data_IF_651369975856
#
_entry.id   IF_651369975856
#
_cell.length_a   1.000
_cell.length_b   1.000
_cell.length_c   1.000
_cell.angle_alpha   90.00
_cell.angle_beta   90.00
_cell.angle_gamma   90.00
#
_symmetry.space_group_name_H-M   'P 1'
#
loop_
_entity.id
_entity.type
_entity.pdbx_description
1 polymer ?
#
# COMPACT_ATOMS: atom_id res chain seq x y z
N UNK A 1 -9.39 -16.80 -2.87
CA UNK A 1 -9.26 -16.51 -4.57
C UNK A 1 -9.29 -15.03 -4.12
N UNK A 2 -8.52 -14.13 -5.32
CA UNK A 2 -8.66 -12.84 -4.67
C UNK A 2 -10.11 -12.56 -5.31
N UNK A 3 -10.46 -11.42 -4.40
CA UNK A 3 -11.70 -10.80 -5.15
C UNK A 3 -11.87 -10.04 -6.03
N UNK A 4 -10.42 -9.11 -6.82
CA UNK A 4 -9.92 -8.59 -7.80
C UNK A 4 -9.16 -9.30 -8.58
N UNK A 5 -9.35 -9.04 -9.72
CA UNK A 5 -8.20 -9.59 -11.09
C UNK A 5 -6.99 -8.83 -10.61
N UNK A 6 -5.82 -9.00 -10.55
CA UNK A 6 -4.47 -8.12 -10.77
C UNK A 6 -4.34 -7.04 -11.44
N UNK A 7 -5.07 -7.10 -12.51
CA UNK A 7 -5.06 -5.55 -14.11
C UNK A 7 -5.79 -4.48 -13.10
N UNK A 8 -7.06 -5.40 -12.41
CA UNK A 8 -8.03 -4.21 -11.43
C UNK A 8 -7.29 -3.87 -10.29
N UNK A 9 -6.97 -4.38 -9.49
CA UNK A 9 -6.07 -4.29 -8.59
C UNK A 9 -4.80 -3.18 -8.58
N UNK A 10 -3.92 -3.24 -9.47
CA UNK A 10 -2.92 -2.42 -9.87
C UNK A 10 -3.42 -0.90 -10.84
N UNK A 11 -4.42 -1.12 -11.38
CA UNK A 11 -5.03 0.09 -12.20
C UNK A 11 -5.94 0.99 -11.02
N UNK A 12 -6.35 0.17 -9.82
CA UNK A 12 -7.16 0.95 -8.75
C UNK A 12 -6.14 1.49 -7.87
N UNK A 13 -4.67 0.93 -7.58
CA UNK A 13 -3.63 0.93 -6.97
C UNK A 13 -3.21 3.01 -7.19
N UNK A 14 -2.94 2.90 -8.74
CA UNK A 14 -2.69 3.79 -9.75
C UNK A 14 -3.21 5.09 -10.07
N UNK A 15 -4.59 4.42 -10.03
CA UNK A 15 -5.83 5.61 -10.29
C UNK A 15 -6.14 6.37 -8.76
N UNK A 16 -6.29 5.55 -7.62
CA UNK A 16 -5.87 6.26 -6.45
C UNK A 16 -5.37 7.22 -5.75
N UNK A 17 -3.56 6.57 -6.29
CA UNK A 17 -2.21 7.54 -6.19
C UNK A 17 -1.95 7.48 -4.53
N UNK A 18 -2.95 6.49 -3.61
CA UNK A 18 -2.32 6.34 -2.44
C UNK A 18 -3.08 5.06 -1.74
N UNK A 19 -2.05 4.19 -0.70
CA UNK A 19 -2.03 2.85 -0.54
C UNK A 19 -2.13 3.27 1.06
N UNK A 20 -2.83 4.00 1.86
CA UNK A 20 -3.03 3.82 3.40
C UNK A 20 -2.15 2.53 3.64
N UNK A 21 -1.55 2.62 4.72
CA UNK A 21 -0.77 1.49 5.31
C UNK A 21 -0.70 1.89 7.17
N UNK A 22 -1.38 0.64 7.44
CA UNK A 22 -2.05 0.98 8.73
C UNK A 22 -2.16 -0.53 10.20
N UNK A 23 -1.85 -1.09 10.57
CA UNK A 23 -2.04 -2.01 11.61
C UNK A 23 -2.43 -1.73 13.13
N UNK A 24 -4.12 -2.32 13.76
CA UNK A 24 -4.28 -2.27 14.89
C UNK A 24 -4.42 -4.01 15.37
N UNK A 25 -4.01 -3.94 16.67
CA UNK A 25 -4.75 -5.80 17.14
C UNK A 25 -6.29 -5.84 17.32
N UNK A 26 -6.77 -4.29 17.41
CA UNK A 26 -8.23 -4.31 18.03
C UNK A 26 -8.91 -4.21 16.28
N UNK A 27 -9.88 -5.03 16.27
CA UNK A 27 -11.16 -5.37 15.04
C UNK A 27 -11.46 -4.31 14.70
N UNK A 28 -12.10 -3.81 15.72
CA UNK A 28 -13.16 -2.92 15.69
C UNK A 28 -12.67 -1.19 15.43
N UNK A 29 -11.32 -0.96 16.17
CA UNK A 29 -10.94 -0.17 15.78
C UNK A 29 -9.98 0.04 13.99
N UNK A 30 -9.50 -1.27 14.01
CA UNK A 30 -8.86 -1.52 12.35
C UNK A 30 -10.37 -1.24 10.82
N UNK A 31 -11.46 -1.24 11.77
CA UNK A 31 -12.94 -1.34 10.95
C UNK A 31 -13.20 0.20 10.84
N UNK A 32 -13.08 1.13 11.69
CA UNK A 32 -13.34 2.33 11.88
C UNK A 32 -12.54 2.98 11.18
N UNK A 33 -10.78 2.81 10.86
CA UNK A 33 -10.06 3.01 10.11
C UNK A 33 -10.49 3.01 8.77
N UNK A 34 -10.15 1.47 8.21
CA UNK A 34 -10.58 1.56 6.91
C UNK A 34 -12.20 2.07 6.85
N UNK A 35 -12.78 2.45 7.33
CA UNK A 35 -14.06 2.80 6.60
C UNK A 35 -14.07 4.46 6.14
N UNK A 36 -13.40 4.83 7.37
CA UNK A 36 -13.16 6.36 7.48
C UNK A 36 -12.21 6.93 6.10
N UNK A 37 -11.36 5.61 5.90
CA UNK A 37 -9.92 6.05 4.79
C UNK A 37 -11.35 5.72 3.15
N UNK A 38 -11.85 4.96 3.75
CA UNK A 38 -13.23 4.83 2.17
C UNK A 38 -13.71 5.61 1.95
N UNK A 39 -14.49 6.48 3.23
CA UNK A 39 -14.99 7.77 3.03
C UNK A 39 -14.73 8.71 2.59
N UNK A 40 -13.26 8.79 2.94
CA UNK A 40 -12.17 9.33 2.33
C UNK A 40 -12.17 9.61 1.01
N UNK A 41 -12.76 8.35 0.29
CA UNK A 41 -12.30 8.05 -1.34
C UNK A 41 -10.86 7.18 -1.75
N UNK A 42 -10.10 6.43 -0.48
CA UNK A 42 -9.49 5.60 -0.66
C UNK A 42 -10.27 4.45 -1.17
N UNK A 43 -9.51 3.61 -2.46
CA UNK A 43 -10.22 2.06 -2.58
C UNK A 43 -8.86 1.22 -2.89
N UNK A 44 -7.49 1.22 -1.81
CA UNK A 44 -6.53 0.56 -1.76
C UNK A 44 -6.25 1.03 -0.32
N UNK A 45 -5.96 -0.44 0.55
CA UNK A 45 -5.30 -0.37 2.11
C UNK A 45 -4.89 -1.23 2.31
N UNK A 46 -3.32 -1.27 2.91
CA UNK A 46 -2.85 -2.17 3.21
C UNK A 46 -2.89 -2.19 4.43
N UNK A 47 -3.26 -3.54 5.16
CA UNK A 47 -2.79 -4.02 6.47
C UNK A 47 -1.78 -4.39 6.77
N UNK A 48 -0.95 -4.65 7.69
CA UNK A 48 0.55 -4.89 7.93
C UNK A 48 0.16 -6.20 8.83
N UNK A 49 1.32 -7.07 8.87
CA UNK A 49 1.14 -8.52 9.67
C UNK A 49 2.49 -7.62 10.98
N UNK A 50 2.40 -7.21 11.52
CA UNK A 50 2.93 -6.36 12.76
C UNK A 50 2.76 -6.81 14.37
N UNK A 51 1.85 -7.89 14.41
CA UNK A 51 1.49 -8.15 15.65
C UNK A 51 1.29 -9.51 15.27
N UNK A 52 1.15 -10.56 16.42
CA UNK A 52 0.49 -11.65 17.21
C UNK A 52 -0.83 -11.67 16.45
N UNK A 53 -0.96 -12.70 16.34
CA UNK A 53 -2.42 -13.13 15.36
C UNK A 53 -2.88 -12.36 14.30
N UNK A 54 -2.06 -11.10 13.99
CA UNK A 54 -2.62 -10.02 13.14
C UNK A 54 -3.35 -11.00 12.11
N UNK A 55 -2.86 -12.01 11.48
CA UNK A 55 -3.63 -12.72 10.40
C UNK A 55 -5.56 -13.00 10.64
N UNK A 56 -5.90 -13.06 12.11
CA UNK A 56 -7.19 -13.19 12.40
C UNK A 56 -7.84 -12.21 12.18
N UNK A 57 -7.05 -11.01 12.63
CA UNK A 57 -7.98 -9.39 12.84
C UNK A 57 -7.74 -9.43 11.21
N UNK A 58 -6.68 -9.56 10.44
CA UNK A 58 -7.21 -9.23 8.94
C UNK A 58 -8.23 -10.34 8.03
N UNK A 59 -8.12 -11.36 8.31
CA UNK A 59 -9.53 -12.06 7.95
C UNK A 59 -10.88 -11.53 8.09
N UNK A 60 -11.32 -10.97 9.36
CA UNK A 60 -12.35 -10.50 10.02
C UNK A 60 -12.39 -9.93 9.39
N UNK A 61 -11.39 -8.67 9.01
CA UNK A 61 -11.28 -7.02 8.86
C UNK A 61 -11.84 -7.62 6.91
N UNK A 62 -11.20 -8.31 6.52
CA UNK A 62 -11.79 -8.72 4.86
C UNK A 62 -12.83 -9.51 4.75
N UNK A 63 -13.59 -10.16 5.70
CA UNK A 63 -15.12 -10.46 5.56
C UNK A 63 -15.54 -9.11 5.60
N UNK A 64 -15.77 -7.93 6.57
CA UNK A 64 -16.45 -6.99 7.05
C UNK A 64 -16.18 -6.08 5.73
N UNK A 65 -14.86 -6.05 5.11
CA UNK A 65 -14.72 -5.28 4.13
C UNK A 65 -15.40 -5.42 2.84
N UNK A 66 -15.42 -6.61 2.62
CA UNK A 66 -16.59 -7.26 1.74
C UNK A 66 -18.10 -6.39 1.70
N UNK A 67 -18.66 -6.74 2.62
CA UNK A 67 -20.17 -5.87 3.28
C UNK A 67 -20.04 -4.26 2.66
N UNK A 68 -18.99 -4.09 3.67
CA UNK A 68 -19.27 -2.72 4.26
C UNK A 68 -18.38 -1.94 3.30
N UNK A 69 -17.79 -1.91 2.35
CA UNK A 69 -16.71 -1.53 1.89
C UNK A 69 -16.29 -2.21 0.22
N UNK A 70 -17.58 -1.87 -0.32
CA UNK A 70 -17.43 -3.35 -1.53
C UNK A 70 -16.55 -3.03 -2.75
N UNK A 71 -15.63 -1.49 -2.82
CA UNK A 71 -14.40 -1.34 -3.88
C UNK A 71 -13.42 -1.10 -3.42
N UNK A 72 -13.12 -1.31 -2.03
CA UNK A 72 -12.19 -1.19 -1.21
C UNK A 72 -11.20 -2.52 -1.56
N UNK A 73 -10.05 -2.38 -2.19
CA UNK A 73 -9.48 -3.37 -2.12
C UNK A 73 -8.30 -3.26 -0.98
N UNK A 74 -8.47 -4.73 -0.22
CA UNK A 74 -7.86 -5.11 0.91
C UNK A 74 -6.44 -5.83 0.63
N UNK A 75 -5.41 -5.08 1.15
CA UNK A 75 -4.19 -6.07 0.69
C UNK A 75 -2.80 -6.40 2.26
N UNK A 76 -2.44 -7.25 2.07
CA UNK A 76 -1.47 -7.53 3.14
C UNK A 76 0.01 -6.57 3.38
N UNK A 77 0.62 -6.65 3.79
CA UNK A 77 1.53 -5.47 3.75
C UNK A 77 2.90 -6.48 5.58
N UNK A 78 4.24 -5.76 5.29
CA UNK A 78 4.72 -6.77 6.28
C UNK A 78 5.43 -8.27 6.03
N UNK A 79 4.93 -8.85 4.71
CA UNK A 79 5.20 -9.98 4.42
C UNK A 79 6.42 -10.22 3.82
N UNK A 80 6.82 -11.38 4.92
CA UNK A 80 8.81 -11.43 4.27
C UNK A 80 9.22 -12.83 4.00
N UNK A 81 7.89 -13.87 3.65
CA UNK A 81 8.50 -15.29 3.47
C UNK A 81 6.95 -15.82 2.36
N UNK A 82 6.72 -16.78 1.92
CA UNK A 82 5.77 -17.55 1.06
C UNK A 82 4.66 -18.32 2.02
N UNK A 83 5.06 -18.79 2.89
CA UNK A 83 3.90 -19.38 3.46
C UNK A 83 3.11 -18.24 4.68
N UNK A 84 3.92 -17.09 5.03
CA UNK A 84 2.83 -15.83 5.81
C UNK A 84 1.88 -14.86 4.38
N UNK A 85 2.55 -15.51 2.76
CA UNK A 85 1.55 -14.87 1.75
C UNK A 85 0.53 -15.58 1.91
N UNK A 86 0.74 -17.04 1.26
CA UNK A 86 -0.05 -18.20 1.41
C UNK A 86 -1.51 -17.66 2.42
N UNK A 87 -0.84 -17.72 4.12
CA UNK A 87 -1.82 -17.76 4.56
C UNK A 87 -2.87 -16.24 4.68
N UNK A 88 -1.91 -15.00 4.29
CA UNK A 88 -2.90 -14.35 4.00
C UNK A 88 -3.29 -14.06 2.54
N UNK A 89 -3.17 -14.67 1.92
CA UNK A 89 -3.94 -14.45 0.56
C UNK A 89 -5.57 -15.40 0.62
N UNK A 90 -5.27 -16.71 1.14
CA UNK A 90 -6.29 -17.50 2.16
C UNK A 90 -7.29 -16.73 2.94
N UNK A 91 -6.55 -15.93 3.54
CA UNK A 91 -7.38 -14.82 4.46
C UNK A 91 -8.33 -13.79 3.42
N UNK A 92 -8.46 -14.24 2.30
CA UNK A 92 -8.48 -12.75 1.68
C UNK A 92 -7.97 -11.54 0.75
N UNK A 93 -6.63 -11.57 1.07
CA UNK A 93 -5.65 -10.29 0.29
C UNK A 93 -5.71 -10.31 -0.85
N UNK A 94 -6.05 -9.32 -1.56
CA UNK A 94 -6.03 -8.88 -2.83
C UNK A 94 -4.74 -8.52 -3.73
N UNK A 95 -3.87 -8.13 -2.96
CA UNK A 95 -2.12 -7.42 -2.93
C UNK A 95 -1.69 -8.05 -2.29
N UNK A 96 -0.03 -8.69 -2.03
CA UNK A 96 0.89 -8.57 -1.39
C UNK A 96 2.05 -7.11 -1.18
N UNK A 97 2.32 -6.96 0.24
CA UNK A 97 3.55 -6.15 -0.12
C UNK A 97 4.53 -6.24 1.09
N UNK A 98 5.88 -6.83 0.78
CA UNK A 98 6.56 -6.68 1.27
C UNK A 98 8.05 -5.75 1.95
N UNK A 99 8.48 -5.81 2.61
CA UNK A 99 9.51 -4.53 2.98
C UNK A 99 11.10 -4.85 2.41
N UNK A 100 11.42 -5.98 1.79
CA UNK A 100 12.26 -6.09 0.89
C UNK A 100 11.52 -7.27 -0.74
N UNK A 101 12.31 -7.15 -1.34
CA UNK A 101 12.09 -8.82 -2.28
C UNK A 101 12.28 -9.68 -1.75
N UNK A 102 11.69 -10.67 -2.68
CA UNK A 102 11.68 -12.30 -2.18
C UNK A 102 10.55 -13.01 -3.30
N UNK A 103 12.26 -13.90 -4.16
CA UNK A 103 11.60 -14.61 -5.25
C UNK A 103 10.40 -15.51 -4.31
N UNK A 104 10.47 -16.16 -3.26
CA UNK A 104 9.02 -17.24 -2.98
C UNK A 104 8.02 -16.28 -3.19
N UNK A 105 7.84 -15.66 -2.65
CA UNK A 105 6.40 -14.86 -2.25
C UNK A 105 6.40 -14.71 -3.96
N UNK A 106 7.11 -13.91 -5.00
CA UNK A 106 7.02 -13.38 -6.23
C UNK A 106 6.30 -14.92 -6.62
N UNK A 107 7.18 -15.72 -6.65
CA UNK A 107 6.35 -16.98 -7.23
C UNK A 107 4.56 -17.60 -6.72
N UNK A 108 4.38 -17.24 -5.48
CA UNK A 108 3.52 -17.96 -5.12
C UNK A 108 2.26 -16.33 -5.81
N UNK A 109 2.56 -15.58 -5.63
CA UNK A 109 1.40 -14.45 -5.74
C UNK A 109 1.35 -14.54 -7.32
N UNK A 110 2.23 -14.37 -8.58
CA UNK A 110 2.47 -14.61 -9.94
C UNK A 110 1.72 -16.13 -9.94
N UNK A 111 1.83 -17.33 -8.84
CA UNK A 111 0.94 -18.53 -9.65
C UNK A 111 -0.84 -18.55 -9.49
N UNK A 112 -1.23 -17.51 -8.40
CA UNK A 112 -2.21 -17.02 -8.04
C UNK A 112 -2.60 -15.18 -8.26
N UNK A 113 -2.14 -15.34 -9.50
CA UNK A 113 -2.11 -13.84 -10.56
C UNK A 113 -2.84 -12.84 -9.59
N UNK A 114 -1.95 -12.71 -8.48
CA UNK A 114 -2.08 -11.42 -7.55
C UNK A 114 -0.72 -9.95 -7.77
N UNK A 115 -0.93 -9.07 -7.47
CA UNK A 115 0.02 -8.27 -7.29
C UNK A 115 1.35 -8.45 -5.62
N UNK A 116 2.82 -8.42 -6.34
CA UNK A 116 3.47 -8.47 -5.31
C UNK A 116 4.06 -7.25 -5.50
N UNK A 117 4.24 -6.55 -4.57
CA UNK A 117 4.74 -4.96 -3.99
C UNK A 117 5.84 -5.19 -3.27
N UNK A 118 7.07 -5.82 -3.56
CA UNK A 118 8.06 -5.63 -2.83
C UNK A 118 8.94 -4.37 -3.01
N UNK A 119 9.80 -4.23 -1.22
CA UNK A 119 10.67 -3.33 -0.82
C UNK A 119 11.70 -3.49 -1.82
N UNK A 120 12.03 -2.60 -1.95
CA UNK A 120 13.35 -2.10 -2.86
C UNK A 120 14.37 -1.07 -2.83
N UNK A 121 15.77 -0.73 -2.44
CA UNK A 121 16.47 0.22 -1.84
C UNK A 121 17.46 0.79 -2.67
N UNK A 122 17.47 0.03 -4.08
CA UNK A 122 18.40 0.30 -5.06
C UNK A 122 18.19 -0.53 -6.51
N UNK A 123 18.57 0.22 -7.57
CA UNK A 123 18.29 -0.14 -8.70
C UNK A 123 18.11 -1.49 -9.24
N UNK A 124 19.23 -2.24 -8.72
CA UNK A 124 19.31 -3.83 -8.69
C UNK A 124 18.09 -4.53 -8.09
N UNK A 125 17.46 -3.81 -7.14
CA UNK A 125 16.58 -4.53 -6.59
C UNK A 125 15.18 -4.18 -7.37
N UNK A 126 14.96 -2.69 -7.79
CA UNK A 126 14.29 -2.68 -8.55
C UNK A 126 13.95 -3.51 -10.04
N UNK A 127 14.79 -3.88 -10.43
CA UNK A 127 15.28 -4.39 -12.17
C UNK A 127 14.91 -6.50 -11.10
N UNK A 128 15.44 -6.66 -10.51
CA UNK A 128 15.36 -8.13 -9.95
C UNK A 128 13.75 -8.12 -9.61
N UNK A 129 13.22 -7.04 -8.89
CA UNK A 129 11.80 -7.55 -8.58
C UNK A 129 10.65 -7.55 -10.20
N UNK A 130 11.33 -6.97 -10.64
CA UNK A 130 10.67 -6.73 -12.09
C UNK A 130 10.20 -7.57 -12.43
N UNK A 131 11.94 -8.48 -12.71
CA UNK A 131 12.13 -9.60 -13.58
C UNK A 131 11.53 -10.67 -13.45
N UNK A 132 11.40 -10.73 -11.98
CA UNK A 132 10.22 -11.47 -11.11
C UNK A 132 9.11 -11.30 -11.48
N UNK A 133 8.76 -10.45 -12.13
CA UNK A 133 6.96 -10.23 -12.31
C UNK A 133 6.35 -9.30 -11.34
N UNK A 134 7.08 -8.72 -10.87
CA UNK A 134 6.46 -7.61 -10.30
C UNK A 134 5.78 -5.99 -10.50
N UNK A 135 5.01 -6.04 -10.96
CA UNK A 135 4.46 -4.71 -12.17
C UNK A 135 4.80 -3.18 -11.04
N UNK A 136 4.18 -3.38 -9.74
CA UNK A 136 4.39 -2.32 -8.77
C UNK A 136 5.97 -2.66 -8.09
N UNK A 137 6.39 -1.76 -8.00
CA UNK A 137 7.72 -2.09 -7.14
C UNK A 137 7.17 -0.82 -5.98
N UNK A 138 7.94 -1.37 -4.26
CA UNK A 138 7.76 0.04 -3.22
C UNK A 138 9.11 -0.10 -2.95
N UNK A 139 9.42 1.53 -3.26
CA UNK A 139 10.50 1.94 -2.93
C UNK A 139 10.32 2.19 -0.98
N UNK A 140 11.49 1.86 -0.55
CA UNK A 140 11.62 1.48 0.92
C UNK A 140 12.58 1.08 1.71
N UNK A 141 13.44 2.13 2.63
CA UNK A 141 12.59 3.04 3.45
C UNK A 141 13.10 4.56 2.16
N UNK A 142 11.93 4.81 1.53
CA UNK A 142 11.86 5.87 0.64
C UNK A 142 13.10 7.28 0.80
N UNK A 143 12.39 8.08 1.65
CA UNK A 143 13.25 8.98 2.79
C UNK A 143 14.77 8.73 2.68
N UNK A 144 15.21 7.59 3.18
CA UNK A 144 16.45 7.06 3.48
C UNK A 144 17.09 6.85 2.00
N UNK A 145 16.74 6.26 1.48
CA UNK A 145 17.38 5.77 0.11
C UNK A 145 17.56 7.29 -0.70
N UNK A 146 17.02 8.13 -0.33
CA UNK A 146 16.96 9.21 -1.34
C UNK A 146 16.02 10.14 -1.50
N UNK A 147 15.05 9.94 -1.32
CA UNK A 147 13.75 9.99 -1.63
C UNK A 147 13.02 10.62 -2.49
N UNK A 148 12.34 12.03 -3.16
CA UNK A 148 11.91 11.94 -4.88
C UNK A 148 13.15 12.16 -5.88
N UNK A 149 14.42 12.66 -5.34
CA UNK A 149 15.93 12.45 -6.04
C UNK A 149 15.89 11.01 -6.17
N UNK A 150 15.87 9.68 -5.73
CA UNK A 150 16.07 8.43 -6.22
C UNK A 150 15.63 8.30 -6.99
N UNK A 151 14.19 8.23 -6.85
CA UNK A 151 12.82 7.90 -8.02
C UNK A 151 13.27 8.82 -9.40
N UNK A 152 13.22 10.00 -9.23
CA UNK A 152 13.44 10.41 -10.22
C UNK A 152 14.55 10.03 -10.96
N UNK A 153 15.91 9.95 -10.50
CA UNK A 153 16.89 9.06 -11.13
C UNK A 153 17.00 8.16 -11.72
N UNK A 154 15.96 6.98 -11.13
CA UNK A 154 15.44 5.61 -11.61
C UNK A 154 14.79 5.87 -12.48
N UNK A 155 13.53 6.89 -12.81
CA UNK A 155 12.77 6.71 -13.72
C UNK A 155 13.42 7.06 -14.98
N UNK A 156 14.66 7.96 -15.37
CA UNK A 156 15.18 8.50 -16.56
C UNK A 156 15.70 7.13 -17.11
N UNK A 157 16.54 6.26 -17.04
CA UNK A 157 16.90 5.12 -17.40
C UNK A 157 15.54 3.91 -18.01
N UNK A 158 14.50 3.78 -16.61
CA UNK A 158 13.92 3.00 -16.90
C UNK A 158 12.26 3.71 -16.68
N UNK A 159 11.87 4.33 -17.40
CA UNK A 159 10.65 4.90 -17.00
C UNK A 159 9.23 3.81 -17.26
N UNK A 160 9.38 2.76 -17.91
CA UNK A 160 8.65 2.06 -17.50
C UNK A 160 8.45 1.39 -16.03
N UNK A 161 8.88 1.54 -15.29
CA UNK A 161 8.83 1.35 -13.76
C UNK A 161 7.91 2.21 -13.12
N UNK A 162 7.18 1.29 -12.51
CA UNK A 162 5.78 1.70 -11.85
C UNK A 162 6.48 1.40 -10.03
N UNK A 163 6.81 2.92 -9.20
CA UNK A 163 7.15 2.80 -8.08
C UNK A 163 6.07 3.53 -7.20
N UNK A 164 6.00 2.47 -5.93
CA UNK A 164 5.12 3.10 -4.80
C UNK A 164 6.04 3.65 -3.90
N UNK A 165 6.53 4.51 -3.56
CA UNK A 165 7.17 5.72 -2.33
C UNK A 165 6.71 4.90 -1.23
N UNK A 166 7.10 4.40 0.05
CA UNK A 166 6.96 4.50 1.23
C UNK A 166 8.09 4.59 2.06
N UNK A 167 7.25 5.38 3.15
CA UNK A 167 8.75 6.38 4.20
C UNK A 167 8.87 7.62 3.70
N UNK A 168 8.96 8.39 4.65
CA UNK A 168 9.10 10.03 4.77
C UNK A 168 7.80 10.59 3.67
N UNK A 169 7.05 10.07 4.04
CA UNK A 169 5.32 10.37 2.80
C UNK A 169 4.28 11.10 3.80
N UNK A 170 4.10 12.14 3.85
CA UNK A 170 3.34 13.03 4.04
C UNK A 170 1.92 13.36 3.66
N UNK A 171 0.64 14.03 4.37
CA UNK A 171 0.12 14.59 3.88
C UNK A 171 -0.22 15.65 3.43
N UNK A 172 1.16 16.51 2.98
CA UNK A 172 0.98 18.24 2.66
C UNK A 172 1.43 18.05 1.09
N UNK A 173 1.15 19.04 0.75
CA UNK A 173 1.15 19.15 -1.04
C UNK A 173 2.58 19.65 -1.39
N UNK A 174 3.17 20.06 -0.45
CA UNK A 174 5.01 19.92 -1.10
C UNK A 174 5.15 18.70 -1.15
N UNK A 175 5.11 17.94 -0.07
CA UNK A 175 5.59 16.59 -0.05
C UNK A 175 5.11 15.63 -1.02
N UNK A 176 3.69 15.25 -1.33
CA UNK A 176 3.15 14.73 -2.46
C UNK A 176 3.45 15.15 -3.80
N UNK A 177 3.85 16.34 -3.57
CA UNK A 177 3.65 17.12 -5.21
C UNK A 177 4.96 16.84 -5.20
N UNK A 178 6.19 16.41 -4.76
CA UNK A 178 7.36 16.49 -4.75
C UNK A 178 7.86 14.74 -5.13
N UNK A 179 6.96 13.94 -4.44
CA UNK A 179 7.17 12.53 -4.71
C UNK A 179 6.14 12.22 -6.60
N UNK A 180 4.74 13.07 -6.83
CA UNK A 180 4.49 13.18 -7.98
C UNK A 180 5.31 13.23 -9.11
N UNK A 181 5.83 14.58 -9.29
CA UNK A 181 6.50 15.17 -10.00
C UNK A 181 8.26 14.35 -10.32
N UNK A 182 8.33 13.39 -9.20
CA UNK A 182 9.46 12.74 -9.31
C UNK A 182 8.77 11.23 -9.79
N UNK A 183 7.90 10.58 -10.39
CA UNK A 183 7.33 10.40 -11.19
C UNK A 183 6.54 8.88 -10.42
N UNK A 184 6.08 8.61 -9.07
CA UNK A 184 5.69 7.59 -8.18
C UNK A 184 4.02 7.57 -9.09
N UNK A 185 4.04 5.87 -8.85
CA UNK A 185 2.74 5.33 -9.45
C UNK A 185 1.69 5.96 -8.33
N UNK A 186 2.28 5.61 -7.49
CA UNK A 186 1.11 6.02 -5.98
C UNK A 186 2.48 5.96 -4.82
N UNK A 187 1.58 6.24 -3.83
CA UNK A 187 2.71 6.35 -2.50
C UNK A 187 1.90 5.36 -1.22
N UNK A 188 2.88 5.10 -0.36
CA UNK A 188 2.04 3.98 0.75
C UNK A 188 2.52 4.97 2.03
N UNK A 189 1.25 5.69 2.87
CA UNK A 189 1.38 6.64 3.55
C UNK A 189 0.72 5.56 4.94
N UNK A 190 1.83 6.31 6.09
CA UNK A 190 1.31 5.57 7.41
C UNK A 190 1.16 5.97 8.44
N UNK A 191 2.16 5.97 9.68
CA UNK A 191 1.66 7.29 10.84
C UNK A 191 1.30 8.94 10.56
N UNK A 192 1.90 8.90 9.34
CA UNK A 192 1.32 10.63 8.95
C UNK A 192 -0.05 10.79 8.84
N UNK A 193 -0.77 10.16 7.85
CA UNK A 193 -1.84 9.68 7.84
C UNK A 193 -3.15 9.24 9.29
N UNK A 194 -2.49 8.87 10.24
CA UNK A 194 -2.72 8.13 11.04
C UNK A 194 -2.36 8.55 12.31
N UNK A 195 -2.55 9.66 12.65
CA UNK A 195 -2.17 11.11 14.28
C UNK A 195 -2.54 10.09 15.12
N UNK A 196 -1.31 9.34 15.97
CA UNK A 196 -1.90 8.65 17.62
C UNK A 196 -3.21 9.21 17.88
N UNK A 197 -3.09 10.67 18.28
CA UNK A 197 -3.96 11.42 19.19
C UNK A 197 -5.55 11.48 18.08
N UNK A 198 -5.37 11.50 16.99
CA UNK A 198 -6.68 11.79 15.82
C UNK A 198 -7.48 9.98 16.60
N UNK A 199 -6.57 8.99 16.53
CA UNK A 199 -6.84 7.49 16.43
C UNK A 199 -7.45 6.94 17.85
N UNK A 200 -6.71 7.19 18.83
CA UNK A 200 -6.84 7.61 20.24
C UNK A 200 -8.29 7.99 20.38
N UNK A 201 -8.53 9.54 19.94
CA UNK A 201 -9.85 10.35 20.03
C UNK A 201 -10.56 9.45 19.53
N UNK A 202 -10.59 8.76 18.56
CA UNK A 202 -11.82 8.10 17.49
C UNK A 202 -12.32 9.27 16.55
N UNK A 203 -11.53 10.14 16.28
CA UNK A 203 -11.89 10.97 15.33
C UNK A 203 -11.87 10.99 13.80
N UNK A 204 -12.76 9.80 13.37
CA UNK A 204 -12.89 9.47 11.95
C UNK A 204 -12.91 10.35 10.60
N UNK A 205 -13.79 11.54 10.95
CA UNK A 205 -14.09 12.45 10.73
C UNK A 205 -12.48 13.09 10.10
N UNK A 206 -11.73 13.37 11.16
CA UNK A 206 -10.68 14.21 10.85
C UNK A 206 -10.07 13.04 9.64
N UNK A 207 -9.74 11.56 9.74
CA UNK A 207 -9.24 10.83 9.43
C UNK A 207 -9.83 10.71 7.88
N UNK A 208 -11.16 10.70 7.64
CA UNK A 208 -11.69 11.32 5.95
C UNK A 208 -11.31 12.31 5.74
N UNK A 209 -11.06 13.69 6.42
CA UNK A 209 -10.68 14.79 5.91
C UNK A 209 -8.72 14.80 5.15
N UNK A 210 -8.20 14.00 6.36
CA UNK A 210 -7.24 14.00 5.33
C UNK A 210 -6.90 13.13 4.54
N UNK A 211 -7.44 11.72 4.57
CA UNK A 211 -7.82 11.20 3.20
C UNK A 211 -8.05 11.91 1.56
N UNK A 212 -8.79 12.86 2.08
CA UNK A 212 -9.39 13.22 0.75
C UNK A 212 -8.88 14.59 0.44
N UNK A 213 -7.98 15.25 1.59
CA UNK A 213 -7.08 16.51 1.58
C UNK A 213 -6.46 15.36 0.40
N UNK A 214 -5.37 14.71 1.07
CA UNK A 214 -4.19 14.26 -0.13
C UNK A 214 -4.27 13.55 -1.35
N UNK A 215 -5.85 13.24 -1.58
CA UNK A 215 -6.17 12.54 -2.76
C UNK A 215 -6.00 13.99 -3.74
N UNK A 216 -7.32 14.29 -3.25
CA UNK A 216 -7.21 16.38 -3.87
C UNK A 216 -5.60 16.61 -4.45
N UNK A 217 -4.75 16.59 -3.65
CA UNK A 217 -3.62 17.16 -4.44
C UNK A 217 -2.98 15.96 -4.62
N UNK A 218 -2.86 15.20 -4.44
CA UNK A 218 -2.46 13.92 -6.03
C UNK A 218 -2.80 14.28 -7.14
N UNK A 219 -4.45 14.29 -6.87
CA UNK A 219 -4.95 14.66 -8.24
C UNK A 219 -4.31 15.89 -8.66
N UNK A 220 -3.86 16.79 -8.39
CA UNK A 220 -3.42 18.30 -8.71
C UNK A 220 -2.07 17.90 -9.14
N UNK A 221 -1.11 17.08 -8.59
CA UNK A 221 0.00 16.85 -8.82
C UNK A 221 0.07 15.60 -9.80
N UNK A 222 0.00 15.66 -10.80
CA UNK A 222 -0.46 14.83 -11.45
C UNK A 222 0.09 15.23 -13.29
#
# INVERSE_FOLDING_TARGET
MARFSKIKVLSVIEQTGMVPVFYNADLELSKQVVKACYEGGVRAFEFTNRGEFAHEVFAELAKWVVKECPDMILGAGSIVDAPTAALYIQSGANFIVGPMFNDEVARICNRRCLPYTPGCGSVTEISTAQAAGCDLVKVFPAGEVGGPSFVKNVKAPMPWSMIMATGAVEPTEENLSAWFKAGVACVGMGSKLFPKKVVEAGDWAAITALCRSALDIIASAR
#
